data_IF_687566039501
#
_entry.id   IF_687566039501
#
_cell.length_a   1.000
_cell.length_b   1.000
_cell.length_c   1.000
_cell.angle_alpha   90.00
_cell.angle_beta   90.00
_cell.angle_gamma   90.00
#
_symmetry.space_group_name_H-M   'P 1'
#
loop_
_entity.id
_entity.type
_entity.pdbx_description
1 polymer ?
#
# COMPACT_ATOMS: atom_id res chain seq x y z
N UNK A 1 -16.17 -14.27 14.53
CA UNK A 1 -15.90 -14.74 13.07
C UNK A 1 -15.36 -13.29 12.36
N UNK A 2 -14.57 -13.80 11.81
CA UNK A 2 -13.79 -11.99 11.61
C UNK A 2 -14.37 -12.41 10.01
N UNK A 3 -15.32 -11.66 9.66
CA UNK A 3 -15.80 -11.42 8.01
C UNK A 3 -15.03 -11.53 6.99
N UNK A 4 -14.60 -12.70 7.00
CA UNK A 4 -14.05 -13.19 5.72
C UNK A 4 -14.05 -12.02 4.37
N UNK A 5 -15.65 -11.61 4.36
CA UNK A 5 -15.85 -10.71 2.92
C UNK A 5 -15.43 -9.25 3.29
N UNK A 6 -15.22 -8.84 4.45
CA UNK A 6 -15.01 -7.80 5.18
C UNK A 6 -12.96 -7.71 4.49
N UNK A 7 -12.42 -8.63 5.10
CA UNK A 7 -11.17 -8.52 5.00
C UNK A 7 -10.53 -8.93 3.48
N UNK A 8 -11.38 -9.77 2.61
CA UNK A 8 -11.02 -9.78 1.22
C UNK A 8 -10.95 -8.06 0.66
N UNK A 9 -12.16 -7.86 1.00
CA UNK A 9 -12.71 -6.37 0.16
C UNK A 9 -11.62 -5.46 0.70
N UNK A 10 -10.87 -5.23 2.00
CA UNK A 10 -9.94 -4.69 1.92
C UNK A 10 -8.49 -4.40 1.37
N UNK A 11 -8.02 -6.22 1.96
CA UNK A 11 -6.79 -6.67 0.91
C UNK A 11 -6.81 -6.28 -0.44
N UNK A 12 -8.10 -6.21 -1.16
CA UNK A 12 -8.59 -6.34 -2.63
C UNK A 12 -7.80 -4.29 -2.97
N UNK A 13 -8.35 -3.77 -1.78
CA UNK A 13 -8.69 -2.07 -2.36
C UNK A 13 -7.22 -1.86 -1.80
N UNK A 14 -6.20 -2.73 -1.26
CA UNK A 14 -5.09 -2.19 -0.79
C UNK A 14 -4.15 -2.49 -1.59
N UNK A 15 -4.90 -3.86 -2.67
CA UNK A 15 -4.04 -4.09 -4.13
C UNK A 15 -3.94 -3.18 -5.13
N UNK A 16 -5.23 -2.52 -4.96
CA UNK A 16 -5.86 -1.16 -6.18
C UNK A 16 -5.25 -0.57 -6.24
N UNK A 17 -5.02 0.30 -5.15
CA UNK A 17 -3.90 1.45 -4.53
C UNK A 17 -2.91 1.13 -4.86
N UNK A 18 -1.98 0.23 -4.24
CA UNK A 18 -0.48 -0.55 -4.91
C UNK A 18 -0.57 -0.23 -6.15
N UNK A 19 -1.70 -0.59 -7.45
CA UNK A 19 -1.32 -1.45 -8.77
C UNK A 19 -1.70 0.15 -9.46
N UNK A 20 -2.04 1.44 -8.84
CA UNK A 20 -2.07 2.52 -9.26
C UNK A 20 -1.23 3.57 -8.99
N UNK A 21 -0.32 2.84 -7.36
CA UNK A 21 1.10 3.65 -7.25
C UNK A 21 2.10 3.23 -8.37
N UNK A 22 1.99 2.51 -8.65
CA UNK A 22 2.88 1.58 -9.65
C UNK A 22 2.83 1.72 -11.09
N UNK A 23 1.56 2.25 -11.54
CA UNK A 23 1.03 2.90 -13.07
C UNK A 23 2.09 4.43 -12.98
N UNK A 24 1.43 5.27 -11.84
CA UNK A 24 2.42 6.58 -11.19
C UNK A 24 3.29 6.69 -11.56
N UNK A 25 4.30 5.46 -10.59
CA UNK A 25 5.86 5.59 -10.95
C UNK A 25 5.93 5.46 -12.53
N UNK A 26 5.58 4.05 -13.02
CA UNK A 26 5.78 4.38 -14.42
C UNK A 26 5.84 5.33 -15.50
N UNK A 27 5.07 6.44 -15.12
CA UNK A 27 4.47 7.15 -15.78
C UNK A 27 5.86 8.62 -15.60
N UNK A 28 6.57 8.67 -13.79
CA UNK A 28 7.15 9.44 -13.22
C UNK A 28 6.74 10.39 -12.36
N UNK A 29 5.44 10.24 -11.89
CA UNK A 29 4.21 11.38 -11.27
C UNK A 29 4.81 10.97 -9.90
N UNK A 30 5.90 11.74 -8.98
CA UNK A 30 6.25 11.39 -7.57
C UNK A 30 5.24 12.00 -6.67
N UNK A 31 4.58 12.94 -6.85
CA UNK A 31 3.63 13.54 -6.40
C UNK A 31 2.08 13.22 -6.63
N UNK A 32 1.68 12.76 -7.43
CA UNK A 32 0.30 11.76 -7.79
C UNK A 32 0.78 10.32 -6.67
N UNK A 33 2.02 9.91 -7.30
CA UNK A 33 1.75 8.57 -6.34
C UNK A 33 1.86 8.70 -4.80
N UNK A 34 2.51 9.64 -4.30
CA UNK A 34 2.28 10.07 -2.96
C UNK A 34 1.07 10.60 -2.41
N UNK A 35 0.07 10.96 -3.04
CA UNK A 35 -0.91 11.23 -2.68
C UNK A 35 -2.13 10.34 -3.34
N UNK A 36 -1.55 9.27 -3.98
CA UNK A 36 -2.27 7.78 -3.61
C UNK A 36 -1.61 7.04 -2.47
N UNK A 37 -0.62 7.13 -2.08
CA UNK A 37 0.10 6.67 -0.37
C UNK A 37 -0.81 7.42 0.17
N UNK A 38 -0.83 8.56 0.90
CA UNK A 38 -2.09 9.09 1.49
C UNK A 38 -3.69 8.54 1.51
N UNK A 39 -3.94 8.22 0.14
CA UNK A 39 -5.21 7.83 0.87
C UNK A 39 -5.39 6.42 1.03
N UNK A 40 -4.21 5.55 0.37
CA UNK A 40 -4.01 4.17 1.39
C UNK A 40 -3.81 4.35 2.70
N UNK A 41 -2.85 5.03 3.07
CA UNK A 41 -2.67 5.48 4.78
C UNK A 41 -3.96 5.59 5.61
N UNK A 42 -4.69 6.39 5.09
CA UNK A 42 -6.55 6.66 5.65
C UNK A 42 -7.14 5.11 5.85
N UNK A 43 -6.95 4.35 5.00
CA UNK A 43 -7.63 2.70 5.20
C UNK A 43 -6.43 1.98 5.91
N UNK A 44 -5.70 2.23 5.83
CA UNK A 44 -4.56 1.36 6.57
C UNK A 44 -4.62 1.89 8.04
N UNK A 45 -4.64 2.76 8.34
CA UNK A 45 -4.66 3.43 9.66
C UNK A 45 -6.51 2.68 10.33
N UNK A 46 -7.57 2.56 9.71
CA UNK A 46 -8.34 1.96 10.24
C UNK A 46 -8.03 0.41 10.67
N UNK A 47 -7.61 -0.22 8.94
CA UNK A 47 -8.06 -1.89 9.32
C UNK A 47 -6.45 -2.62 9.27
N UNK A 48 -5.41 -1.77 8.58
CA UNK A 48 -4.13 -2.24 8.49
C UNK A 48 -3.61 -2.48 9.87
N UNK A 49 -2.17 -3.80 9.57
CA UNK A 49 -1.68 -3.55 10.95
C UNK A 49 -0.10 -2.27 10.78
N UNK A 50 -0.14 -1.95 11.91
CA UNK A 50 0.86 -1.16 12.50
C UNK A 50 2.03 -1.35 11.30
N UNK A 51 2.60 -2.48 10.58
CA UNK A 51 3.88 -2.33 9.05
C UNK A 51 3.30 -1.70 8.15
N UNK A 52 1.76 -2.13 8.11
CA UNK A 52 1.05 -1.38 6.86
C UNK A 52 1.02 -0.08 6.78
N UNK A 53 0.83 0.62 7.84
CA UNK A 53 0.51 1.91 7.98
C UNK A 53 2.11 2.71 8.40
N UNK A 54 3.03 2.20 8.34
CA UNK A 54 4.30 2.91 8.42
C UNK A 54 5.29 2.64 7.17
N UNK A 55 4.51 1.71 6.00
CA UNK A 55 4.23 1.46 4.41
C UNK A 55 3.67 2.54 3.79
N UNK A 56 2.60 2.85 4.08
CA UNK A 56 1.87 4.25 3.91
C UNK A 56 2.21 5.41 3.98
N UNK A 57 3.29 5.67 5.12
CA UNK A 57 3.53 6.72 5.28
C UNK A 57 4.74 7.15 4.44
N UNK A 58 5.56 6.21 4.26
CA UNK A 58 6.93 5.72 3.68
C UNK A 58 6.63 6.57 2.20
N UNK A 59 5.20 5.57 1.51
CA UNK A 59 4.55 6.41 0.41
C UNK A 59 4.13 7.45 0.03
N UNK A 60 3.68 7.84 1.00
CA UNK A 60 3.38 9.31 1.01
C UNK A 60 4.41 10.23 1.51
N UNK A 61 5.62 9.92 2.08
CA UNK A 61 6.94 10.73 1.84
C UNK A 61 7.67 10.53 1.37
N UNK A 62 7.92 9.68 0.47
CA UNK A 62 9.03 8.99 -0.66
C UNK A 62 9.41 10.05 -0.90
N UNK A 63 11.05 10.20 -1.06
CA UNK A 63 11.70 11.93 -1.77
C UNK A 63 12.05 11.31 -2.89
N UNK A 64 11.81 10.15 -3.47
CA UNK A 64 12.21 9.50 -4.93
C UNK A 64 11.00 8.57 -5.67
N UNK A 65 11.07 8.48 -7.04
CA UNK A 65 10.27 7.31 -7.45
C UNK A 65 11.23 5.77 -7.16
N UNK A 66 12.91 6.21 -7.03
CA UNK A 66 13.43 5.16 -6.46
C UNK A 66 12.52 4.36 -5.10
N UNK A 67 12.89 5.82 -4.10
CA UNK A 67 12.22 5.50 -3.43
C UNK A 67 10.89 4.46 -3.02
N UNK A 68 9.74 5.47 -3.67
CA UNK A 68 8.28 4.42 -4.07
C UNK A 68 8.57 2.97 -4.19
N UNK A 69 9.00 2.91 -5.13
CA UNK A 69 9.68 1.60 -5.79
C UNK A 69 10.09 0.35 -5.11
N UNK A 70 10.95 0.73 -3.99
CA UNK A 70 11.44 0.39 -2.65
C UNK A 70 10.59 0.02 -1.86
N UNK A 71 9.46 1.10 -1.63
CA UNK A 71 8.96 0.89 -0.41
C UNK A 71 7.43 0.19 -0.77
N UNK A 72 7.21 0.04 -2.11
CA UNK A 72 5.65 -0.90 -2.99
C UNK A 72 6.28 -2.22 -2.72
N UNK A 73 7.67 -2.80 -3.25
CA UNK A 73 8.42 -3.69 -3.47
C UNK A 73 8.13 -4.61 -1.88
N UNK A 74 8.35 -3.73 -0.88
CA UNK A 74 8.55 -4.35 0.48
C UNK A 74 7.31 -4.60 0.74
N UNK A 75 5.70 -3.58 0.49
CA UNK A 75 4.48 -3.51 0.36
C UNK A 75 4.02 -4.78 0.09
N UNK A 76 4.34 -4.94 -1.58
CA UNK A 76 3.91 -6.59 -1.90
C UNK A 76 4.25 -7.56 -1.18
N UNK A 77 5.88 -7.62 -0.63
CA UNK A 77 6.65 -8.70 0.14
C UNK A 77 5.56 -8.70 1.50
N UNK A 78 5.14 -8.19 2.11
CA UNK A 78 4.54 -8.04 3.76
C UNK A 78 2.93 -8.39 3.52
N UNK A 79 2.50 -8.52 2.10
CA UNK A 79 1.15 -8.47 1.66
C UNK A 79 0.95 -10.40 1.75
N UNK A 80 2.34 -10.82 0.31
CA UNK A 80 2.33 -12.43 0.75
C UNK A 80 2.29 -12.90 1.58
N UNK A 81 3.53 -12.72 2.63
CA UNK A 81 3.62 -13.28 4.04
C UNK A 81 2.42 -13.42 4.90
N UNK A 82 1.39 -12.35 4.78
CA UNK A 82 0.05 -12.19 5.49
C UNK A 82 -0.83 -13.31 4.80
N UNK A 83 -0.42 -13.60 3.54
CA UNK A 83 -1.82 -14.65 2.78
C UNK A 83 -1.25 -16.23 3.54
N UNK A 84 0.03 -16.48 3.67
CA UNK A 84 0.68 -17.34 4.34
C UNK A 84 0.59 -18.18 5.54
N UNK A 85 0.24 -17.20 6.62
CA UNK A 85 0.00 -17.22 8.01
C UNK A 85 -1.47 -17.31 8.01
N UNK A 86 -2.35 -17.36 7.51
CA UNK A 86 -3.80 -18.15 7.29
C UNK A 86 -4.10 -19.41 7.15
#
# INVERSE_FOLDING_TARGET
>A
MTDTTFSARFYASVRDYLGHIEALIKEGDLGAAQKIGHKMLGLCQLFGTPEQVALCEALENADSLHHLQQTLDQFYALLKNSDIKK
#
